data_IF_787742005336
#
_entry.id   IF_787742005336
#
_cell.length_a   1.000
_cell.length_b   1.000
_cell.length_c   1.000
_cell.angle_alpha   90.00
_cell.angle_beta   90.00
_cell.angle_gamma   90.00
#
_symmetry.space_group_name_H-M   'P 1'
#
loop_
_entity.id
_entity.type
_entity.pdbx_description
1 polymer ?
#
# COMPACT_ATOMS: atom_id res chain seq x y z
N UNK A 1 4.56 12.13 -15.38
CA UNK A 1 3.80 12.16 -14.23
C UNK A 1 3.25 10.33 -14.37
N UNK A 2 3.55 9.99 -12.73
CA UNK A 2 3.56 8.87 -12.47
C UNK A 2 1.75 8.45 -12.82
N UNK A 3 1.35 7.48 -13.19
CA UNK A 3 -0.22 7.27 -13.00
C UNK A 3 -0.71 6.74 -11.65
N UNK A 4 -0.96 8.07 -11.24
CA UNK A 4 -1.60 7.87 -9.47
C UNK A 4 -2.38 6.40 -9.36
N UNK A 5 -3.86 6.55 -10.02
CA UNK A 5 -4.34 5.63 -10.38
C UNK A 5 -3.26 4.17 -10.19
N UNK A 6 -2.96 3.87 -11.37
CA UNK A 6 -2.14 2.41 -11.07
C UNK A 6 -1.37 2.55 -10.06
N UNK A 7 -0.51 3.34 -9.28
CA UNK A 7 -0.25 3.18 -7.72
C UNK A 7 -0.93 2.55 -7.35
N UNK A 8 -2.12 3.10 -6.59
CA UNK A 8 -2.98 2.74 -5.85
C UNK A 8 -3.52 1.11 -6.54
N UNK A 9 -3.70 0.59 -7.18
CA UNK A 9 -4.42 -0.10 -7.86
C UNK A 9 -2.87 -1.42 -7.29
N UNK A 10 -1.86 -0.84 -7.42
CA UNK A 10 -0.62 -2.11 -7.58
C UNK A 10 -0.29 -1.87 -5.72
N UNK A 11 -0.82 -0.78 -5.11
CA UNK A 11 -0.58 -1.13 -3.61
C UNK A 11 -1.60 -1.77 -2.98
N UNK A 12 -2.83 -2.23 -3.47
CA UNK A 12 -4.02 -2.89 -2.95
C UNK A 12 -3.60 -3.92 -3.69
N UNK A 13 -3.27 -4.63 -4.67
CA UNK A 13 -2.42 -5.86 -5.15
C UNK A 13 -1.57 -6.60 -3.94
N UNK A 14 -0.71 -5.68 -4.15
CA UNK A 14 0.53 -5.77 -2.79
C UNK A 14 0.40 -6.33 -1.54
N UNK A 15 -0.94 -5.36 -0.82
CA UNK A 15 -1.56 -5.66 0.22
C UNK A 15 -2.28 -7.06 -0.04
N UNK A 16 -3.13 -7.52 -0.84
CA UNK A 16 -3.77 -8.78 -1.18
C UNK A 16 -2.48 -10.17 -0.83
N UNK A 17 -1.24 -10.15 -1.64
CA UNK A 17 0.09 -10.89 -1.58
C UNK A 17 0.12 -10.65 0.30
N UNK A 18 0.33 -9.70 0.52
CA UNK A 18 0.97 -9.88 2.08
C UNK A 18 0.26 -10.25 3.27
N UNK A 19 -1.29 -10.22 3.30
CA UNK A 19 -2.71 -10.88 3.59
C UNK A 19 -2.53 -12.77 3.04
N UNK A 20 -2.36 -12.90 1.73
CA UNK A 20 -2.30 -14.27 1.40
C UNK A 20 -1.26 -15.23 2.04
N UNK A 21 -0.20 -14.29 2.15
CA UNK A 21 1.16 -15.06 2.44
C UNK A 21 0.92 -14.77 3.98
N UNK A 22 -0.17 -14.24 4.99
CA UNK A 22 -0.11 -14.14 6.00
C UNK A 22 1.70 -13.45 7.22
N UNK A 23 2.02 -12.65 6.02
CA UNK A 23 3.26 -11.77 6.69
C UNK A 23 2.34 -10.35 7.36
N UNK A 24 1.31 -10.46 7.42
CA UNK A 24 1.01 -9.10 8.59
C UNK A 24 -0.30 -9.39 9.67
N UNK A 25 -0.05 -9.45 10.76
CA UNK A 25 -1.39 -9.65 11.50
C UNK A 25 -2.38 -8.62 11.96
N UNK A 26 -3.46 -9.01 11.51
CA UNK A 26 -4.53 -8.28 11.13
C UNK A 26 -4.63 -7.30 10.59
N UNK A 27 -4.76 -5.51 10.69
CA UNK A 27 -4.75 -4.53 10.17
C UNK A 27 -3.12 -3.93 10.55
N UNK A 28 -2.33 -5.04 11.11
CA UNK A 28 -0.90 -4.14 11.03
C UNK A 28 0.10 -4.08 9.53
N UNK A 29 0.89 -2.78 9.95
CA UNK A 29 1.55 -2.51 8.41
C UNK A 29 1.06 -1.32 7.64
N UNK A 30 1.95 -0.89 7.32
CA UNK A 30 1.28 0.20 5.95
C UNK A 30 1.88 -0.24 5.28
N UNK A 31 2.00 0.52 3.63
CA UNK A 31 2.40 -0.07 2.41
C UNK A 31 2.88 1.75 1.83
N UNK A 32 3.01 2.42 1.80
CA UNK A 32 4.04 3.56 1.09
C UNK A 32 5.04 3.79 0.04
N UNK A 33 4.92 4.52 -0.78
CA UNK A 33 5.16 4.78 -2.19
C UNK A 33 5.80 6.21 -2.25
N UNK A 34 6.82 6.34 -2.51
CA UNK A 34 7.62 7.93 -2.69
C UNK A 34 6.82 8.26 -4.43
N UNK A 35 6.22 8.96 -4.71
CA UNK A 35 5.46 9.38 -6.02
C UNK A 35 5.98 10.68 -6.56
N UNK A 36 6.66 11.29 -5.97
CA UNK A 36 7.54 12.61 -6.11
C UNK A 36 8.94 12.94 -5.31
N UNK A 37 9.32 13.93 -5.19
CA UNK A 37 10.67 14.15 -4.67
C UNK A 37 9.95 14.61 -3.45
N UNK A 38 8.89 15.29 -3.05
CA UNK A 38 8.82 16.14 -1.90
C UNK A 38 7.20 14.93 -1.78
N UNK A 39 7.04 14.14 -2.06
CA UNK A 39 5.04 13.61 -1.61
C UNK A 39 5.52 12.21 -1.72
N UNK A 40 4.82 11.13 -0.56
CA UNK A 40 4.62 9.99 0.01
C UNK A 40 3.20 9.83 -0.36
N UNK A 41 2.36 8.55 -0.99
CA UNK A 41 1.50 8.01 -0.14
C UNK A 41 1.32 6.95 0.26
N UNK A 42 0.62 6.69 0.89
CA UNK A 42 0.41 6.18 2.49
C UNK A 42 -1.14 5.09 1.86
N UNK A 43 -1.16 4.02 2.59
CA UNK A 43 -2.36 2.87 2.83
C UNK A 43 -2.52 4.08 4.77
N UNK A 44 -4.11 3.90 4.37
CA UNK A 44 -4.83 4.80 5.39
C UNK A 44 -4.27 3.36 6.90
N UNK A 45 -4.34 4.12 7.97
CA UNK A 45 -4.29 3.65 9.47
C UNK A 45 -5.01 2.15 9.68
N UNK A 46 -4.93 1.56 10.68
CA UNK A 46 -5.83 0.56 10.74
C UNK A 46 -6.73 -0.76 9.85
N UNK A 47 -6.60 -0.30 8.47
CA UNK A 47 -7.11 -0.69 7.41
C UNK A 47 -6.01 -2.40 7.21
N UNK A 48 -7.28 -3.22 6.68
CA UNK A 48 -6.35 -4.66 6.73
C UNK A 48 -5.91 -4.63 5.15
N UNK A 49 -4.78 -4.94 5.13
CA UNK A 49 -3.76 -5.03 3.58
C UNK A 49 -4.56 -6.41 3.25
#
# INVERSE_FOLDING_TARGET
MNNMHRIKQDICDIGRRIYDKGFAAANDGNITVRVSDNEVLCTPTMHSK
#
